data_IF_908760727472
#
_entry.id   IF_908760727472
#
_cell.length_a   1.000
_cell.length_b   1.000
_cell.length_c   1.000
_cell.angle_alpha   90.00
_cell.angle_beta   90.00
_cell.angle_gamma   90.00
#
_symmetry.space_group_name_H-M   'P 1'
#
loop_
_entity.id
_entity.type
_entity.pdbx_description
1 polymer ?
#
# COMPACT_ATOMS: atom_id res chain seq x y z
N UNK A 1 -15.47 -23.71 18.22
CA UNK A 1 -14.29 -23.09 17.43
C UNK A 1 -14.21 -23.77 16.32
N UNK A 2 -13.73 -25.00 16.30
CA UNK A 2 -13.44 -26.07 14.57
C UNK A 2 -14.55 -25.97 14.27
N UNK A 3 -16.12 -26.32 14.18
CA UNK A 3 -16.91 -26.39 13.45
C UNK A 3 -17.08 -25.10 12.43
N UNK A 4 -16.49 -23.59 13.39
CA UNK A 4 -16.96 -22.41 12.85
C UNK A 4 -15.85 -22.39 11.98
N UNK A 5 -14.56 -22.96 12.03
CA UNK A 5 -13.55 -22.36 10.82
C UNK A 5 -13.70 -23.27 9.46
N UNK A 6 -14.46 -24.55 9.64
CA UNK A 6 -14.47 -25.50 8.90
C UNK A 6 -15.74 -24.63 7.97
N UNK A 7 -16.95 -24.44 8.48
CA UNK A 7 -17.23 -22.94 7.84
C UNK A 7 -16.96 -22.24 6.77
N UNK A 8 -16.00 -21.70 7.45
CA UNK A 8 -15.47 -20.88 6.76
C UNK A 8 -14.41 -21.34 5.67
N UNK A 9 -13.85 -22.22 6.19
CA UNK A 9 -13.19 -23.18 4.70
C UNK A 9 -13.90 -23.69 3.90
N UNK A 10 -15.38 -24.11 4.00
CA UNK A 10 -15.95 -24.49 3.18
C UNK A 10 -16.60 -23.13 2.28
N UNK A 11 -17.08 -22.32 2.94
CA UNK A 11 -17.42 -21.11 2.08
C UNK A 11 -16.34 -20.82 0.94
N UNK A 12 -15.25 -20.29 1.10
CA UNK A 12 -14.56 -20.29 0.32
C UNK A 12 -14.07 -21.15 -0.64
N UNK A 13 -14.56 -22.51 -0.47
CA UNK A 13 -13.98 -23.33 -0.93
C UNK A 13 -14.97 -23.33 -2.26
N UNK A 14 -16.64 -23.31 -1.77
CA UNK A 14 -17.39 -23.35 -2.82
C UNK A 14 -17.65 -21.91 -3.69
N UNK A 15 -17.02 -21.08 -3.30
CA UNK A 15 -16.68 -19.74 -4.22
C UNK A 15 -15.86 -19.75 -5.12
N UNK A 16 -15.02 -20.28 -4.83
CA UNK A 16 -13.19 -20.72 -5.54
C UNK A 16 -13.69 -20.63 -7.07
N UNK A 17 -14.43 -21.10 -7.99
CA UNK A 17 -14.83 -20.50 -9.37
C UNK A 17 -14.93 -19.30 -9.61
N UNK A 18 -16.04 -18.59 -8.67
CA UNK A 18 -15.94 -17.16 -8.82
C UNK A 18 -14.69 -16.49 -8.44
N UNK A 19 -14.10 -16.63 -7.36
CA UNK A 19 -13.19 -15.69 -6.61
C UNK A 19 -11.87 -15.73 -7.75
N UNK A 20 -11.60 -17.59 -8.56
CA UNK A 20 -10.72 -16.97 -9.28
C UNK A 20 -10.90 -15.97 -11.09
N UNK A 21 -12.23 -16.27 -11.18
CA UNK A 21 -12.81 -15.63 -11.98
C UNK A 21 -12.72 -14.16 -12.10
N UNK A 22 -13.27 -13.86 -10.61
CA UNK A 22 -12.86 -12.62 -10.02
C UNK A 22 -11.24 -11.84 -10.41
N UNK A 23 -10.38 -12.43 -9.93
CA UNK A 23 -8.88 -12.19 -10.04
C UNK A 23 -8.50 -12.39 -11.16
N UNK A 24 -8.63 -13.13 -12.29
CA UNK A 24 -8.61 -13.17 -13.84
C UNK A 24 -9.36 -11.65 -14.71
N UNK A 25 -10.23 -11.19 -14.35
CA UNK A 25 -10.69 -10.50 -14.50
C UNK A 25 -10.52 -9.34 -14.48
N UNK A 26 -9.82 -8.64 -12.65
CA UNK A 26 -9.15 -7.55 -12.79
C UNK A 26 -7.72 -8.04 -13.31
N UNK A 27 -6.74 -9.03 -13.44
CA UNK A 27 -5.96 -8.89 -14.09
C UNK A 27 -5.58 -8.60 -15.66
N UNK A 28 -6.68 -9.01 -16.28
CA UNK A 28 -7.04 -9.42 -17.90
C UNK A 28 -7.08 -7.68 -18.42
N UNK A 29 -7.71 -6.82 -17.31
CA UNK A 29 -8.14 -5.71 -17.54
C UNK A 29 -7.62 -4.54 -16.32
N UNK A 30 -6.13 -4.36 -16.51
CA UNK A 30 -5.93 -3.61 -15.55
C UNK A 30 -5.41 -1.92 -15.54
N UNK A 31 -6.32 -1.45 -14.88
CA UNK A 31 -6.32 0.20 -14.74
C UNK A 31 -5.50 0.62 -13.39
N UNK A 32 -5.08 2.07 -13.95
CA UNK A 32 -4.38 2.47 -12.88
C UNK A 32 -4.74 3.42 -11.69
N UNK A 33 -4.09 3.68 -11.02
CA UNK A 33 -4.38 4.26 -9.72
C UNK A 33 -5.70 5.28 -9.63
N UNK A 34 -6.80 5.56 -9.07
CA UNK A 34 -8.14 6.37 -9.21
C UNK A 34 -8.65 6.26 -10.50
N UNK A 35 -8.35 5.30 -11.32
CA UNK A 35 -8.75 4.76 -12.40
C UNK A 35 -9.33 3.34 -11.98
N UNK A 36 -9.78 2.77 -11.61
CA UNK A 36 -10.04 1.66 -11.12
C UNK A 36 -11.20 1.22 -11.13
N UNK A 37 -12.49 1.67 -12.25
CA UNK A 37 -13.62 1.64 -12.19
C UNK A 37 -14.01 0.20 -12.59
N UNK A 38 -13.67 -0.57 -13.19
CA UNK A 38 -13.95 -1.88 -13.96
C UNK A 38 -13.79 -3.11 -12.39
N UNK A 39 -12.63 -2.52 -12.01
CA UNK A 39 -12.19 -3.29 -10.52
C UNK A 39 -13.01 -3.38 -9.65
N UNK A 40 -13.53 -2.21 -9.52
CA UNK A 40 -14.76 -2.30 -8.61
C UNK A 40 -15.75 -2.50 -9.04
N UNK A 41 -16.18 -2.22 -10.05
CA UNK A 41 -17.47 -2.98 -10.71
C UNK A 41 -17.68 -4.31 -10.62
N UNK A 42 -16.28 -4.99 -10.72
CA UNK A 42 -16.19 -6.66 -10.56
C UNK A 42 -16.24 -6.92 -9.33
N UNK A 43 -15.30 -6.38 -8.22
CA UNK A 43 -15.84 -6.78 -6.82
C UNK A 43 -16.84 -6.54 -6.55
N UNK A 44 -17.50 -5.30 -6.94
CA UNK A 44 -18.71 -5.05 -6.13
C UNK A 44 -20.14 -5.99 -7.19
N UNK A 45 -19.98 -6.72 -8.32
CA UNK A 45 -20.81 -7.54 -8.74
C UNK A 45 -20.50 -9.07 -7.71
N UNK A 46 -19.59 -9.39 -7.98
CA UNK A 46 -19.80 -10.51 -6.84
C UNK A 46 -20.13 -10.51 -5.16
N UNK A 47 -19.91 -9.16 -4.54
CA UNK A 47 -20.19 -9.03 -3.33
C UNK A 47 -21.73 -8.71 -3.48
N UNK A 48 -22.27 -8.29 -4.43
CA UNK A 48 -24.11 -8.12 -4.42
C UNK A 48 -24.34 -9.58 -4.65
N UNK A 49 -24.23 -10.17 -5.75
CA UNK A 49 -24.65 -11.79 -5.85
C UNK A 49 -25.06 -12.23 -4.36
N UNK A 50 -23.48 -12.17 -4.03
CA UNK A 50 -23.58 -12.75 -2.28
C UNK A 50 -24.80 -12.01 -1.61
N UNK A 51 -25.14 -10.99 -1.89
CA UNK A 51 -26.58 -10.26 -1.18
C UNK A 51 -25.96 -8.81 0.14
N UNK A 52 -24.88 -8.48 -0.66
CA UNK A 52 -23.84 -7.62 0.44
C UNK A 52 -24.58 -6.08 -0.28
N UNK A 53 -25.08 -4.95 0.52
CA UNK A 53 -24.56 -3.64 -0.02
C UNK A 53 -23.35 -3.34 -0.05
N UNK A 54 -22.88 -2.39 -1.24
CA UNK A 54 -21.84 -2.11 -1.63
C UNK A 54 -22.10 -0.76 -1.68
N UNK A 55 -21.19 0.67 -0.92
CA UNK A 55 -20.87 1.61 -0.54
C UNK A 55 -20.10 1.75 -2.16
N UNK A 56 -20.29 2.66 -3.37
CA UNK A 56 -19.06 3.02 -4.05
C UNK A 56 -18.58 4.56 -3.70
N UNK A 57 -17.58 4.94 -3.57
CA UNK A 57 -17.12 6.11 -3.72
C UNK A 57 -16.71 6.57 -1.89
N UNK A 58 -16.70 5.50 -1.33
CA UNK A 58 -16.17 5.10 0.42
C UNK A 58 -15.02 6.30 0.52
N UNK A 59 -15.41 6.83 1.44
CA UNK A 59 -14.33 7.87 1.73
C UNK A 59 -13.79 8.95 1.17
N UNK A 60 -14.38 9.26 0.49
CA UNK A 60 -14.65 10.38 -1.26
C UNK A 60 -13.60 10.62 -2.02
N UNK A 61 -13.00 8.39 -2.14
CA UNK A 61 -12.77 8.15 -3.61
C UNK A 61 -13.23 7.55 -4.63
N UNK A 62 -13.57 7.86 -5.38
CA UNK A 62 -14.48 7.57 -6.60
C UNK A 62 -15.02 6.02 -7.37
N UNK A 63 -13.59 5.20 -6.92
CA UNK A 63 -12.92 3.83 -7.18
C UNK A 63 -12.17 2.89 -6.16
N UNK A 64 -13.22 3.81 -4.63
CA UNK A 64 -13.28 3.21 -3.02
C UNK A 64 -14.55 2.68 -2.91
N UNK A 65 -14.32 1.10 -2.34
CA UNK A 65 -15.75 0.82 -1.65
C UNK A 65 -15.61 0.47 -0.68
N UNK A 66 -16.63 0.05 0.31
CA UNK A 66 -17.09 -0.70 1.38
C UNK A 66 -18.23 -1.88 1.38
N UNK A 67 -18.03 -3.06 2.05
CA UNK A 67 -19.32 -3.70 2.20
C UNK A 67 -19.36 -4.29 3.26
N UNK A 68 -20.23 -4.38 4.10
CA UNK A 68 -20.37 -4.68 5.43
C UNK A 68 -21.08 -5.73 6.09
N UNK A 69 -20.76 -6.65 6.99
CA UNK A 69 -21.66 -7.42 7.91
C UNK A 69 -21.72 -7.58 9.08
N UNK A 70 -22.81 -6.57 9.42
CA UNK A 70 -22.89 -6.96 11.48
C UNK A 70 -23.23 -8.28 12.00
N UNK A 71 -22.42 -8.79 12.83
CA UNK A 71 -22.80 -9.90 13.88
C UNK A 71 -24.08 -9.43 14.63
N UNK A 72 -24.50 -10.77 15.78
CA UNK A 72 -25.24 -10.81 16.45
C UNK A 72 -25.52 -9.99 17.64
N UNK A 73 -24.72 -9.06 17.73
CA UNK A 73 -24.19 -7.92 19.14
C UNK A 73 -23.64 -6.93 19.16
N UNK A 74 -23.42 -5.78 19.19
CA UNK A 74 -21.86 -5.18 18.98
C UNK A 74 -21.00 -5.49 19.64
N UNK A 75 -20.02 -4.92 19.08
CA UNK A 75 -18.55 -5.43 19.14
C UNK A 75 -17.38 -4.85 18.10
N UNK A 76 -16.04 -5.14 17.90
CA UNK A 76 -15.09 -4.49 17.02
C UNK A 76 -15.62 -4.63 15.77
N UNK A 77 -14.77 -3.78 15.09
CA UNK A 77 -15.21 -4.09 13.22
C UNK A 77 -13.63 -4.27 13.09
N UNK A 78 -13.56 -5.88 12.29
CA UNK A 78 -12.00 -6.17 11.39
C UNK A 78 -13.20 -5.46 10.05
N UNK A 79 -11.57 -5.31 9.43
CA UNK A 79 -11.48 -4.78 8.26
C UNK A 79 -10.69 -5.71 7.43
N UNK A 80 -11.19 -6.22 6.10
CA UNK A 80 -10.14 -7.07 5.34
C UNK A 80 -9.61 -5.83 3.93
N UNK A 81 -8.65 -5.74 3.62
CA UNK A 81 -8.21 -3.99 2.68
C UNK A 81 -8.07 -4.91 1.63
N UNK A 82 -8.59 -4.29 0.30
CA UNK A 82 -8.70 -5.08 -0.89
C UNK A 82 -7.84 -3.68 -1.65
N UNK A 83 -6.62 -4.43 -2.41
CA UNK A 83 -6.03 -3.72 -3.70
C UNK A 83 -6.08 -4.14 -4.58
N UNK A 84 -6.52 -3.08 -5.88
CA UNK A 84 -6.63 -3.42 -7.37
C UNK A 84 -6.19 -2.88 -8.21
N UNK A 85 -5.38 -1.46 -8.12
CA UNK A 85 -5.05 -0.77 -8.82
C UNK A 85 -3.18 -2.32 -9.77
N UNK A 86 -3.27 -1.31 -11.27
CA UNK A 86 -2.10 -1.61 -11.60
C UNK A 86 -0.98 -0.55 -12.15
N UNK A 87 0.19 -1.59 -12.42
CA UNK A 87 1.49 -0.66 -12.77
C UNK A 87 1.35 -0.12 -14.59
N UNK A 88 1.39 0.80 -14.65
CA UNK A 88 1.50 1.48 -16.38
C UNK A 88 2.45 0.83 -17.23
N UNK A 89 2.41 0.03 -18.42
CA UNK A 89 3.23 -0.67 -19.20
C UNK A 89 3.42 -2.21 -18.53
N UNK A 90 3.16 -2.25 -17.20
CA UNK A 90 3.59 -3.41 -16.72
C UNK A 90 2.08 -4.43 -16.42
N UNK A 91 0.77 -3.89 -16.31
CA UNK A 91 -0.34 -4.37 -15.48
C UNK A 91 -0.26 -4.52 -14.00
N UNK A 92 -0.69 -6.10 -13.45
CA UNK A 92 -0.98 -6.13 -12.32
C UNK A 92 0.47 -7.08 -11.47
N UNK A 93 1.66 -6.07 -11.96
CA UNK A 93 3.00 -6.32 -11.54
C UNK A 93 3.15 -6.58 -10.20
N UNK A 94 2.60 -6.38 -9.39
CA UNK A 94 2.69 -5.97 -7.83
C UNK A 94 1.46 -7.39 -7.55
N UNK A 95 0.88 -8.13 -8.09
CA UNK A 95 -0.21 -8.71 -8.10
C UNK A 95 -1.16 -8.39 -6.87
N UNK A 96 -2.27 -6.99 -7.27
CA UNK A 96 -3.16 -6.23 -6.85
C UNK A 96 -4.38 -7.23 -7.27
N UNK A 97 -4.69 -8.04 -8.34
CA UNK A 97 -5.78 -8.80 -8.76
C UNK A 97 -5.78 -10.35 -7.44
N UNK A 98 -4.62 -10.49 -7.34
CA UNK A 98 -4.91 -11.35 -5.87
C UNK A 98 -5.26 -10.66 -4.63
N UNK A 99 -4.67 -9.67 -4.18
CA UNK A 99 -4.88 -8.89 -3.07
C UNK A 99 -6.84 -8.61 -3.03
N UNK A 100 -7.70 -8.24 -4.33
CA UNK A 100 -8.35 -7.80 -4.29
C UNK A 100 -9.56 -9.44 -4.64
N UNK A 101 -9.05 -10.02 -5.12
CA UNK A 101 -9.94 -11.29 -4.80
C UNK A 101 -9.50 -12.35 -3.46
N UNK A 102 -8.49 -11.85 -2.62
CA UNK A 102 -8.49 -12.59 -1.24
C UNK A 102 -8.97 -11.88 0.07
N UNK A 103 -9.31 -10.65 -0.40
CA UNK A 103 -10.17 -9.82 0.93
C UNK A 103 -11.31 -9.79 0.79
N UNK A 104 -11.90 -10.18 -0.52
CA UNK A 104 -13.35 -10.54 -1.37
C UNK A 104 -13.36 -11.88 -0.93
N UNK A 105 -12.62 -12.88 -0.53
CA UNK A 105 -12.58 -13.92 -0.42
C UNK A 105 -12.79 -14.11 1.51
N UNK A 106 -11.76 -13.83 1.83
CA UNK A 106 -12.12 -13.35 3.13
C UNK A 106 -12.92 -13.06 3.96
N UNK A 107 -13.97 -11.98 3.29
CA UNK A 107 -14.69 -11.11 3.92
C UNK A 107 -15.89 -11.65 3.70
N UNK A 108 -16.30 -12.24 2.75
CA UNK A 108 -17.77 -13.72 2.33
C UNK A 108 -17.75 -15.14 2.99
N UNK A 109 -16.19 -15.26 3.75
CA UNK A 109 -15.84 -16.42 4.26
C UNK A 109 -16.05 -16.04 5.74
N UNK A 110 -15.81 -14.98 6.09
CA UNK A 110 -16.33 -14.65 7.69
C UNK A 110 -17.76 -14.18 7.93
N UNK A 111 -18.09 -13.50 6.22
CA UNK A 111 -19.52 -13.32 6.78
C UNK A 111 -20.51 -14.23 7.28
N UNK A 112 -20.19 -15.78 6.36
CA UNK A 112 -21.17 -16.80 6.55
C UNK A 112 -21.33 -17.04 8.04
N UNK A 113 -20.52 -16.90 8.86
CA UNK A 113 -20.76 -17.25 10.07
C UNK A 113 -20.98 -15.79 11.17
N UNK A 114 -20.94 -14.45 10.70
CA UNK A 114 -21.13 -13.26 11.53
C UNK A 114 -22.03 -13.38 12.33
N UNK A 115 -23.30 -14.46 11.93
CA UNK A 115 -24.87 -14.06 12.76
C UNK A 115 -24.24 -14.93 14.68
N UNK A 116 -22.93 -15.89 14.57
CA UNK A 116 -22.78 -15.89 15.96
C UNK A 116 -22.21 -15.43 16.80
N UNK A 117 -21.02 -14.40 15.99
CA UNK A 117 -20.17 -13.77 16.62
C UNK A 117 -20.83 -11.87 16.88
N UNK A 118 -19.97 -11.38 17.75
CA UNK A 118 -20.11 -10.03 18.27
C UNK A 118 -19.49 -9.21 16.91
N UNK A 119 -19.67 -7.76 16.88
CA UNK A 119 -19.24 -6.84 16.26
C UNK A 119 -19.38 -7.06 14.51
N UNK A 120 -18.45 -6.69 14.28
CA UNK A 120 -19.00 -6.27 12.03
C UNK A 120 -17.26 -6.91 11.85
N UNK A 121 -17.68 -7.72 10.68
CA UNK A 121 -17.09 -7.74 9.42
C UNK A 121 -17.08 -6.89 7.87
N UNK A 122 -16.10 -6.33 7.65
CA UNK A 122 -16.02 -5.51 6.47
C UNK A 122 -14.83 -5.53 5.37
N UNK A 123 -15.46 -5.02 3.84
CA UNK A 123 -14.02 -5.36 3.06
C UNK A 123 -14.29 -3.49 2.67
N UNK A 124 -12.97 -3.00 2.51
CA UNK A 124 -12.90 -1.73 2.03
C UNK A 124 -12.22 -1.98 0.77
N UNK A 125 -12.38 -1.03 -0.26
CA UNK A 125 -11.45 -1.22 -1.63
C UNK A 125 -10.87 -0.16 -1.59
N UNK A 126 -9.22 -0.11 -1.47
CA UNK A 126 -8.49 0.89 -1.47
C UNK A 126 -7.03 1.01 -2.43
N UNK A 127 -7.73 1.78 -3.34
CA UNK A 127 -7.20 1.93 -4.13
C UNK A 127 -6.01 2.75 -4.61
N UNK A 128 -5.32 3.05 -5.69
CA UNK A 128 -4.07 3.69 -6.10
C UNK A 128 -3.07 3.69 -4.87
N UNK A 129 -2.65 2.04 -4.43
CA UNK A 129 -1.05 2.16 -3.48
C UNK A 129 -0.12 1.80 -4.77
N UNK A 130 0.06 1.94 -5.52
CA UNK A 130 1.13 2.03 -6.56
C UNK A 130 1.19 4.03 -6.90
N UNK A 131 1.54 4.54 -5.62
CA UNK A 131 2.21 6.19 -5.53
C UNK A 131 1.08 6.72 -5.38
N UNK A 132 -0.13 6.59 -5.49
CA UNK A 132 -1.49 7.18 -5.19
C UNK A 132 -1.62 7.84 -3.53
N UNK A 133 -1.30 6.77 -2.87
CA UNK A 133 -1.50 6.15 -1.69
C UNK A 133 -3.02 6.60 -1.38
N UNK A 134 -3.57 6.01 -1.56
CA UNK A 134 -5.12 5.87 -1.55
C UNK A 134 -5.83 5.61 -0.03
N UNK A 135 -4.76 4.71 0.55
CA UNK A 135 -4.83 4.44 2.07
C UNK A 135 -4.85 5.64 3.12
N UNK A 136 -3.72 6.35 2.74
CA UNK A 136 -3.51 7.73 3.20
C UNK A 136 -4.96 8.54 3.29
N UNK A 137 -5.33 8.57 2.21
CA UNK A 137 -6.73 9.91 1.54
C UNK A 137 -7.50 9.15 2.32
N UNK A 138 -8.42 7.68 2.38
CA UNK A 138 -8.77 7.67 3.36
C UNK A 138 -8.78 7.70 4.42
N UNK A 139 -7.98 7.46 5.35
CA UNK A 139 -7.19 7.77 6.91
C UNK A 139 -7.80 9.45 6.51
N UNK A 140 -7.30 9.91 5.82
CA UNK A 140 -7.58 11.85 6.19
C UNK A 140 -9.19 12.30 6.47
N UNK A 141 -9.97 10.85 5.51
CA UNK A 141 -11.81 11.24 5.26
C UNK A 141 -12.21 10.51 5.99
N UNK A 142 -11.52 9.67 7.14
CA UNK A 142 -12.78 9.40 8.20
C UNK A 142 -12.40 7.84 8.18
N UNK A 143 -12.38 7.45 6.90
CA UNK A 143 -12.57 5.97 6.16
C UNK A 143 -12.44 4.40 7.19
N UNK A 144 -11.37 5.14 8.09
CA UNK A 144 -11.32 4.28 8.97
C UNK A 144 -11.42 4.04 10.38
N UNK A 145 -12.52 5.16 10.65
CA UNK A 145 -12.45 6.14 12.18
C UNK A 145 -13.74 4.70 13.15
N UNK A 146 -14.18 3.94 12.55
CA UNK A 146 -15.03 2.80 12.88
C UNK A 146 -14.13 1.59 12.90
N UNK A 147 -13.33 0.88 12.24
CA UNK A 147 -12.21 -0.26 12.03
C UNK A 147 -12.11 -0.04 13.16
N UNK A 148 -11.80 -1.74 13.82
CA UNK A 148 -10.60 -1.93 14.96
C UNK A 148 -9.20 -2.55 14.50
N UNK A 149 -9.68 -3.27 13.47
CA UNK A 149 -8.80 -4.16 13.27
C UNK A 149 -8.54 -3.94 11.72
N UNK A 150 -7.58 -3.90 10.83
CA UNK A 150 -7.09 -4.43 9.59
C UNK A 150 -6.61 -5.26 9.04
N UNK A 151 -6.45 -6.50 8.16
CA UNK A 151 -6.20 -7.28 8.14
C UNK A 151 -5.84 -7.34 6.15
N UNK A 152 -4.55 -7.53 5.55
CA UNK A 152 -4.50 -7.82 4.29
C UNK A 152 -3.53 -8.93 4.20
N UNK A 153 -3.09 -9.69 2.83
CA UNK A 153 -2.56 -10.37 2.32
C UNK A 153 -1.88 -9.88 1.31
N UNK A 154 -0.52 -9.91 1.00
CA UNK A 154 0.28 -9.32 -0.38
C UNK A 154 0.64 -10.78 -0.58
N UNK A 155 1.23 -10.28 -2.41
CA UNK A 155 1.58 -11.93 -2.99
C UNK A 155 2.82 -11.89 -2.95
N UNK A 156 4.22 -12.26 -3.20
CA UNK A 156 5.20 -12.45 -3.21
C UNK A 156 5.93 -13.35 -3.84
N UNK A 157 7.52 -13.14 -4.22
CA UNK A 157 7.88 -14.52 -4.94
C UNK A 157 9.07 -14.57 -3.85
N UNK A 158 10.07 -15.99 -4.87
CA UNK A 158 10.68 -16.80 -4.41
C UNK A 158 10.84 -18.01 -3.42
N UNK A 159 9.73 -18.38 -3.17
CA UNK A 159 9.24 -19.06 -2.49
C UNK A 159 9.47 -19.08 -0.77
N UNK A 160 9.28 -18.01 -0.62
CA UNK A 160 9.47 -17.04 0.90
C UNK A 160 7.93 -16.87 1.83
N UNK A 161 7.33 -17.16 2.50
CA UNK A 161 5.84 -16.45 2.94
C UNK A 161 6.28 -16.05 4.52
N UNK A 162 5.98 -15.15 4.47
CA UNK A 162 6.71 -14.19 5.86
C UNK A 162 5.56 -13.02 6.35
N UNK A 163 5.47 -13.19 7.95
CA UNK A 163 4.61 -12.46 8.57
C UNK A 163 5.23 -11.32 9.43
N UNK A 164 4.33 -10.27 9.46
CA UNK A 164 4.61 -9.27 10.03
C UNK A 164 6.11 -8.50 9.87
N UNK A 165 6.38 -8.38 7.93
CA UNK A 165 7.29 -7.59 7.62
C UNK A 165 7.16 -6.41 7.93
N UNK A 166 8.40 -5.37 7.90
CA UNK A 166 7.63 -4.33 8.35
C UNK A 166 7.98 -3.27 7.00
N UNK A 167 8.27 -2.28 6.75
CA UNK A 167 8.24 -1.16 5.75
C UNK A 167 8.36 -0.15 6.11
N UNK A 168 9.67 0.45 4.73
CA UNK A 168 10.10 2.07 4.96
C UNK A 168 9.10 3.16 4.89
N UNK A 169 9.22 3.71 5.42
CA UNK A 169 8.98 5.42 4.99
C UNK A 169 8.98 5.97 3.45
N UNK A 170 8.03 6.28 2.65
CA UNK A 170 8.66 7.11 1.19
C UNK A 170 7.91 7.86 0.90
N UNK A 171 8.63 9.09 -0.04
CA UNK A 171 7.19 10.36 -0.28
C UNK A 171 8.45 10.28 -2.21
N UNK A 172 7.21 11.06 -2.82
CA UNK A 172 7.98 11.53 -3.92
C UNK A 172 7.54 13.13 -4.08
N UNK A 173 8.70 13.18 -5.02
CA UNK A 173 8.44 14.89 -5.07
C UNK A 173 8.57 15.12 -6.70
N UNK A 174 7.82 16.42 -7.18
CA UNK A 174 8.36 17.07 -8.63
C UNK A 174 8.39 18.06 -8.37
N UNK A 175 9.26 18.70 -9.17
CA UNK A 175 9.96 20.09 -9.44
C UNK A 175 10.20 20.62 -10.30
N UNK A 176 9.38 21.71 -10.73
CA UNK A 176 9.20 22.55 -11.84
C UNK A 176 9.91 23.62 -11.88
N UNK A 177 10.91 24.19 -13.03
CA UNK A 177 11.77 24.86 -13.06
C UNK A 177 11.12 25.89 -14.00
N UNK A 178 11.03 26.99 -13.79
CA UNK A 178 10.44 28.28 -14.53
C UNK A 178 11.75 28.84 -14.67
N UNK A 179 12.13 29.31 -15.91
CA UNK A 179 13.56 29.95 -16.22
C UNK A 179 12.84 31.31 -17.10
N UNK A 180 13.92 31.81 -18.59
CA UNK A 180 13.51 32.35 -19.99
C UNK A 180 14.44 31.93 -20.51
N UNK A 181 14.16 31.50 -22.15
CA UNK A 181 14.69 31.11 -22.96
C UNK A 181 15.65 32.03 -23.64
N UNK A 182 16.47 31.97 -24.11
CA UNK A 182 17.13 32.70 -24.84
C UNK A 182 18.15 31.90 -26.37
N UNK A 183 19.04 32.35 -27.09
CA UNK A 183 19.79 32.11 -28.00
C UNK A 183 21.07 31.87 -27.11
N UNK A 184 21.91 30.69 -27.37
CA UNK A 184 22.76 30.10 -26.46
C UNK A 184 24.18 31.16 -26.74
N UNK A 185 24.33 31.94 -27.85
CA UNK A 185 25.15 33.02 -28.10
C UNK A 185 24.85 34.00 -27.21
N UNK A 186 24.02 34.45 -26.87
CA UNK A 186 23.72 35.34 -25.94
C UNK A 186 22.74 34.87 -24.69
N UNK A 187 23.74 34.49 -23.78
CA UNK A 187 22.76 33.35 -22.59
C UNK A 187 22.54 34.75 -21.54
N UNK A 188 23.26 36.47 -21.51
CA UNK A 188 22.41 37.17 -20.58
C UNK A 188 21.48 37.35 -20.61
N UNK A 189 20.66 36.96 -21.88
CA UNK A 189 19.07 37.54 -22.33
C UNK A 189 18.09 36.39 -21.45
N UNK A 190 18.91 35.28 -20.78
CA UNK A 190 17.88 33.98 -20.37
C UNK A 190 18.45 34.20 -18.88
N UNK A 191 17.28 32.97 -18.54
CA UNK A 191 17.21 32.64 -17.14
C UNK A 191 17.52 30.86 -17.40
N UNK A 192 18.29 29.79 -16.64
CA UNK A 192 18.53 28.81 -17.43
C UNK A 192 17.63 28.42 -16.15
N UNK A 193 16.62 27.37 -16.56
CA UNK A 193 16.24 26.42 -15.67
C UNK A 193 17.05 24.99 -15.69
N UNK A 194 17.39 24.82 -16.70
CA UNK A 194 18.65 23.16 -16.05
C UNK A 194 19.37 23.50 -15.21
N UNK A 195 20.14 24.54 -15.01
CA UNK A 195 21.43 24.95 -14.40
C UNK A 195 20.67 24.72 -12.61
N UNK A 196 19.09 25.23 -12.42
CA UNK A 196 18.35 25.01 -11.09
C UNK A 196 18.15 23.68 -10.74
N UNK A 197 17.78 22.83 -11.81
CA UNK A 197 17.80 21.34 -11.40
C UNK A 197 19.32 21.26 -11.04
N UNK A 198 20.23 20.88 -12.33
CA UNK A 198 21.32 20.65 -11.41
C UNK A 198 21.92 21.19 -10.07
N UNK A 199 21.86 22.23 -9.44
CA UNK A 199 21.75 22.88 -8.48
C UNK A 199 21.30 22.00 -7.24
N UNK A 200 20.05 21.55 -7.87
CA UNK A 200 19.48 21.00 -6.63
C UNK A 200 20.18 19.14 -6.42
N UNK A 201 20.77 18.55 -7.82
CA UNK A 201 21.14 17.54 -7.16
C UNK A 201 22.40 17.84 -6.72
N UNK A 202 23.24 18.62 -6.85
CA UNK A 202 24.57 18.68 -6.82
C UNK A 202 24.46 19.06 -5.36
N UNK A 203 23.60 19.98 -4.41
CA UNK A 203 23.54 20.35 -2.86
C UNK A 203 22.93 19.26 -2.18
N UNK A 204 21.90 18.19 -3.13
CA UNK A 204 21.64 16.85 -2.14
C UNK A 204 23.00 15.98 -2.14
N UNK A 205 23.73 16.06 -2.79
CA UNK A 205 25.22 15.35 -3.06
C UNK A 205 25.77 16.47 -2.35
N UNK A 206 26.20 17.03 -1.89
CA UNK A 206 26.99 17.75 -0.55
C UNK A 206 26.39 17.24 0.40
N UNK A 207 25.40 16.90 0.54
CA UNK A 207 24.49 17.20 1.82
C UNK A 207 24.50 15.36 2.14
N UNK A 208 24.87 14.58 1.41
CA UNK A 208 24.80 12.97 1.85
C UNK A 208 25.30 12.49 2.95
N UNK A 209 26.32 13.10 3.43
CA UNK A 209 27.95 12.58 4.37
C UNK A 209 26.33 12.89 6.06
N UNK A 210 25.56 14.02 5.66
CA UNK A 210 24.38 13.94 6.57
C UNK A 210 23.48 13.24 7.47
N UNK A 211 23.43 12.42 5.89
CA UNK A 211 22.17 11.65 6.31
C UNK A 211 22.33 10.10 6.83
N UNK A 212 21.18 9.91 7.87
CA UNK A 212 21.52 8.71 8.10
C UNK A 212 21.38 7.20 7.14
N UNK A 213 22.18 6.37 7.62
CA UNK A 213 22.27 5.01 6.46
C UNK A 213 21.02 4.68 5.79
N UNK A 214 20.33 4.78 6.59
CA UNK A 214 18.82 4.34 5.63
C UNK A 214 18.45 5.33 4.90
N UNK A 215 18.55 7.05 5.03
CA UNK A 215 17.97 7.71 3.96
C UNK A 215 18.56 7.53 2.89
N UNK A 216 17.71 7.36 2.16
CA UNK A 216 17.82 7.53 0.23
C UNK A 216 16.97 9.09 -0.37
N UNK A 217 17.80 9.59 -1.06
CA UNK A 217 17.20 10.32 -2.08
C UNK A 217 17.91 9.99 -3.39
N UNK A 218 16.94 9.44 -4.17
CA UNK A 218 16.97 9.50 -5.44
C UNK A 218 16.57 10.26 -6.46
N UNK A 219 17.09 10.46 -7.71
CA UNK A 219 16.08 11.13 -8.60
C UNK A 219 16.38 11.87 -10.13
N UNK A 220 15.52 12.05 -10.78
CA UNK A 220 16.06 12.01 -11.89
C UNK A 220 15.83 13.33 -12.74
N UNK A 221 16.39 13.49 -13.75
CA UNK A 221 15.95 14.95 -14.51
C UNK A 221 14.81 14.22 -16.08
N UNK A 222 13.07 15.13 -15.68
CA UNK A 222 12.43 14.37 -16.18
C UNK A 222 12.45 15.28 -17.36
N UNK A 223 12.79 16.99 -17.65
CA UNK A 223 12.91 17.61 -18.52
C UNK A 223 13.93 18.33 -18.71
N UNK A 224 14.94 18.27 -19.78
CA UNK A 224 16.37 19.21 -19.36
C UNK A 224 16.15 19.96 -20.01
N UNK A 225 15.36 20.42 -21.23
CA UNK A 225 15.31 21.50 -21.98
C UNK A 225 15.37 20.55 -23.51
N UNK A 226 14.79 21.70 -24.95
CA UNK A 226 14.63 21.21 -26.06
C UNK A 226 15.69 21.44 -26.90
N UNK A 227 16.90 22.10 -27.02
CA UNK A 227 18.12 21.91 -27.60
C UNK A 227 19.32 22.63 -26.96
N UNK A 228 20.25 22.18 -27.65
CA UNK A 228 21.49 22.59 -27.26
C UNK A 228 21.86 24.20 -27.40
N UNK A 229 21.35 24.74 -28.53
CA UNK A 229 21.58 25.96 -28.63
C UNK A 229 20.33 26.90 -28.11
N UNK A 230 19.60 26.47 -27.47
CA UNK A 230 18.62 27.34 -26.53
C UNK A 230 19.14 27.37 -24.81
N UNK A 231 18.77 28.39 -24.05
CA UNK A 231 18.79 28.66 -22.67
C UNK A 231 17.55 27.91 -22.29
N UNK A 232 17.51 27.16 -22.07
CA UNK A 232 16.21 25.91 -21.37
C UNK A 232 15.64 27.26 -20.61
N UNK A 233 14.32 27.26 -21.34
CA UNK A 233 13.15 28.20 -20.21
C UNK A 233 12.23 27.50 -19.61
N UNK A 234 12.31 25.80 -19.25
CA UNK A 234 11.81 25.33 -18.26
C UNK A 234 12.66 23.95 -18.14
N UNK A 235 12.79 23.38 -16.65
CA UNK A 235 13.34 22.06 -16.63
C UNK A 235 12.65 20.88 -15.26
N UNK A 236 12.74 20.09 -15.51
CA UNK A 236 11.84 19.52 -14.55
C UNK A 236 12.54 18.06 -13.78
N UNK A 237 12.76 17.84 -12.67
CA UNK A 237 13.28 17.18 -11.50
C UNK A 237 12.18 16.31 -10.71
N UNK A 238 12.08 14.91 -10.45
CA UNK A 238 11.67 14.12 -9.71
C UNK A 238 12.41 13.18 -9.23
N UNK A 239 12.06 13.60 -7.39
CA UNK A 239 12.58 12.77 -6.52
C UNK A 239 12.19 11.27 -5.53
N UNK A 240 12.22 10.43 -5.59
CA UNK A 240 11.93 9.67 -4.52
C UNK A 240 12.82 9.26 -3.31
N UNK A 241 12.15 9.60 -1.99
CA UNK A 241 12.91 10.22 -0.76
C UNK A 241 12.39 8.71 0.19
N UNK A 242 13.29 7.97 0.58
CA UNK A 242 12.95 6.69 1.60
C UNK A 242 14.00 7.37 2.89
N UNK A 243 13.78 6.91 3.92
CA UNK A 243 13.59 6.80 5.60
C UNK A 243 13.60 5.87 6.63
N UNK A 244 13.41 5.74 7.77
CA UNK A 244 13.01 4.40 8.43
C UNK A 244 11.82 5.09 8.81
N UNK A 245 11.16 6.18 8.93
CA UNK A 245 9.92 6.44 9.55
C UNK A 245 9.96 8.00 8.50
N UNK A 246 8.70 7.99 8.78
CA UNK A 246 7.59 9.33 8.39
C UNK A 246 8.65 10.63 8.80
N UNK A 247 8.28 10.75 10.29
CA UNK A 247 9.33 11.94 11.06
C UNK A 247 10.14 11.95 9.77
N UNK A 248 11.26 11.09 10.02
CA UNK A 248 12.69 11.82 9.20
C UNK A 248 12.53 12.01 7.67
N UNK A 249 11.08 11.57 7.00
CA UNK A 249 11.03 12.33 5.61
C UNK A 249 10.54 13.39 5.83
N UNK A 250 10.27 14.25 6.90
CA UNK A 250 9.79 15.51 6.96
C UNK A 250 10.74 16.08 7.36
N UNK A 251 11.85 15.97 7.76
CA UNK A 251 13.28 16.08 7.72
C UNK A 251 13.72 16.63 6.39
N UNK A 252 14.06 15.11 5.67
CA UNK A 252 14.43 15.54 4.16
C UNK A 252 13.59 16.03 3.23
N UNK A 253 12.45 16.62 3.66
CA UNK A 253 11.93 17.51 2.43
C UNK A 253 11.76 18.99 2.75
N UNK A 254 12.48 19.20 4.25
CA UNK A 254 13.25 20.41 4.34
C UNK A 254 14.27 20.68 3.67
N UNK A 255 15.53 19.70 3.94
CA UNK A 255 16.51 19.74 3.14
C UNK A 255 16.28 19.90 1.39
N UNK A 256 15.31 19.16 0.75
CA UNK A 256 14.84 19.50 -1.05
C UNK A 256 14.07 20.76 -0.93
N UNK A 257 13.62 21.29 0.04
CA UNK A 257 13.09 22.42 0.24
C UNK A 257 14.26 23.70 0.40
N UNK A 258 15.15 23.45 0.80
CA UNK A 258 16.25 24.30 0.73
C UNK A 258 17.59 24.48 -0.09
N UNK A 259 17.82 23.23 -0.78
CA UNK A 259 18.37 22.93 -2.52
C UNK A 259 17.68 24.16 -2.90
N UNK A 260 15.95 23.67 -3.39
CA UNK A 260 15.68 24.24 -4.44
C UNK A 260 15.28 25.54 -3.87
N UNK A 261 15.22 26.24 -2.87
CA UNK A 261 15.29 27.60 -2.44
C UNK A 261 17.02 28.66 -2.68
N UNK A 262 17.63 27.40 -2.27
CA UNK A 262 19.08 28.06 -3.08
C UNK A 262 19.22 28.44 -4.60
N UNK A 263 19.01 27.08 -5.31
CA UNK A 263 19.11 27.05 -6.66
C UNK A 263 18.34 28.08 -7.31
N UNK A 264 16.78 28.48 -6.74
CA UNK A 264 16.37 29.52 -7.40
C UNK A 264 16.97 31.24 -6.91
N UNK A 265 17.97 31.04 -6.06
CA UNK A 265 18.49 32.72 -5.48
C UNK A 265 19.77 32.53 -6.75
N UNK A 266 20.36 31.43 -6.85
CA UNK A 266 21.84 31.84 -7.76
C UNK A 266 21.19 31.54 -9.01
N UNK A 267 20.04 31.25 -9.63
CA UNK A 267 19.78 31.41 -11.06
C UNK A 267 18.71 32.09 -11.42
N UNK A 268 17.97 32.48 -10.69
CA UNK A 268 16.99 33.69 -10.67
C UNK A 268 15.53 32.75 -11.50
N UNK A 269 15.86 31.60 -11.83
CA UNK A 269 14.89 30.45 -11.66
C UNK A 269 13.50 30.30 -10.70
N UNK A 270 12.24 30.04 -11.42
CA UNK A 270 11.15 29.86 -10.30
C UNK A 270 10.58 28.75 -9.89
N UNK A 271 10.89 28.23 -8.98
CA UNK A 271 10.11 26.64 -8.84
C UNK A 271 8.87 26.88 -7.98
N UNK A 272 8.06 25.16 -9.10
CA UNK A 272 7.05 24.92 -8.06
C UNK A 272 7.14 23.58 -8.23
N UNK A 273 6.92 23.01 -6.66
CA UNK A 273 6.94 21.72 -6.10
C UNK A 273 5.69 21.27 -5.84
N UNK A 274 5.88 20.30 -6.35
CA UNK A 274 4.64 18.93 -5.94
C UNK A 274 5.01 17.84 -5.24
N UNK A 275 4.37 18.02 -3.89
CA UNK A 275 4.38 16.66 -3.52
C UNK A 275 3.88 15.54 -2.95
N UNK A 276 4.03 14.17 -3.43
CA UNK A 276 3.32 13.22 -3.39
C UNK A 276 3.06 12.99 -1.76
N UNK A 277 2.17 12.46 -0.89
CA UNK A 277 2.10 11.75 -0.04
C UNK A 277 2.89 10.87 0.63
N UNK A 278 2.92 10.94 1.95
CA UNK A 278 3.98 10.33 2.49
C UNK A 278 3.55 8.92 3.32
N UNK A 279 3.65 7.81 2.37
CA UNK A 279 3.84 6.42 2.54
C UNK A 279 4.61 5.99 4.08
N UNK A 280 4.09 6.04 5.58
CA UNK A 280 4.86 5.80 6.67
C UNK A 280 5.32 4.29 6.28
N UNK A 281 6.15 4.39 7.37
CA UNK A 281 6.77 2.75 7.98
C UNK A 281 5.76 2.18 8.71
N UNK A 282 5.74 0.76 8.63
CA UNK A 282 4.54 -0.49 8.51
C UNK A 282 5.01 -1.18 10.02
N UNK A 283 4.01 -0.78 11.20
CA UNK A 283 4.21 -1.12 12.09
C UNK A 283 3.33 -3.18 12.18
N UNK A 284 3.68 -3.92 12.09
CA UNK A 284 2.73 -4.83 12.08
C UNK A 284 2.33 -5.45 13.16
N UNK A 285 1.30 -5.49 13.75
CA UNK A 285 0.65 -6.39 14.62
C UNK A 285 1.18 -7.60 15.25
N UNK A 286 1.93 -8.21 15.62
CA UNK A 286 2.97 -9.35 16.18
C UNK A 286 1.82 -10.32 16.76
N UNK A 287 0.64 -10.15 17.56
CA UNK A 287 -0.39 -11.04 18.06
C UNK A 287 -0.94 -11.03 16.72
N UNK A 288 -1.66 -10.57 15.91
CA UNK A 288 -2.17 -10.53 14.86
C UNK A 288 -1.12 -11.54 13.72
N UNK A 289 -0.50 -11.74 13.13
CA UNK A 289 0.78 -11.94 12.85
C UNK A 289 1.04 -13.56 13.08
N UNK A 290 0.87 -13.50 14.35
CA UNK A 290 1.19 -15.01 14.72
C UNK A 290 -0.17 -15.39 14.70
N UNK A 291 -1.32 -15.06 14.99
CA UNK A 291 -2.45 -15.86 14.55
C UNK A 291 -2.80 -16.01 12.97
N UNK A 292 -2.64 -15.23 12.38
CA UNK A 292 -2.03 -15.55 10.80
C UNK A 292 -1.40 -16.61 10.51
N UNK A 293 -0.14 -16.67 11.26
CA UNK A 293 1.06 -17.52 10.86
C UNK A 293 0.39 -19.40 11.25
N UNK A 294 -0.60 -19.07 12.33
CA UNK A 294 -0.87 -20.53 13.02
C UNK A 294 -1.93 -21.28 11.85
N UNK A 295 -2.80 -20.10 11.28
CA UNK A 295 -4.20 -20.32 11.00
C UNK A 295 -3.76 -21.14 9.34
N UNK A 296 -2.17 -20.30 8.44
CA UNK A 296 -1.82 -21.16 7.78
C UNK A 296 -0.86 -21.67 7.75
N UNK A 297 -0.92 -22.36 9.02
CA UNK A 297 -0.08 -23.67 9.30
C UNK A 297 -0.98 -24.92 9.08
N UNK A 298 -2.37 -24.52 9.86
CA UNK A 298 -3.50 -25.44 9.44
C UNK A 298 -3.45 -25.89 8.49
N UNK A 299 -3.58 -24.55 7.35
CA UNK A 299 -3.73 -24.55 5.61
C UNK A 299 -2.35 -25.73 5.01
N UNK A 300 -1.50 -25.90 5.34
CA UNK A 300 0.07 -26.51 5.22
C UNK A 300 0.92 -25.66 4.27
N UNK A 301 0.55 -24.17 4.75
CA UNK A 301 1.39 -23.43 4.44
C UNK A 301 2.93 -22.51 5.48
N UNK A 302 3.94 -23.04 5.46
CA UNK A 302 4.67 -22.56 6.64
C UNK A 302 5.24 -20.99 6.54
N UNK A 303 5.10 -19.96 7.23
CA UNK A 303 4.93 -19.02 7.58
C UNK A 303 6.45 -18.54 8.44
N UNK A 304 7.27 -17.91 8.02
CA UNK A 304 8.22 -17.44 8.89
C UNK A 304 8.50 -15.89 9.26
N UNK A 305 8.91 -15.73 10.31
CA UNK A 305 9.61 -14.09 10.49
C UNK A 305 10.37 -13.97 9.76
N UNK A 306 10.54 -12.48 9.24
CA UNK A 306 11.36 -11.97 8.54
C UNK A 306 12.85 -11.50 9.31
N UNK A 307 13.82 -11.72 8.28
CA UNK A 307 15.62 -11.16 9.01
C UNK A 307 15.59 -10.02 9.45
N UNK A 308 15.43 -9.69 10.51
CA UNK A 308 15.65 -8.26 11.51
C UNK A 308 16.72 -7.11 10.69
N UNK A 309 17.28 -8.17 9.94
CA UNK A 309 17.76 -7.11 8.85
C UNK A 309 17.81 -6.40 7.56
N UNK A 310 16.93 -7.05 7.35
CA UNK A 310 16.34 -7.26 5.70
C UNK A 310 15.75 -6.05 5.57
N UNK A 311 15.57 -5.11 4.40
CA UNK A 311 15.34 -3.76 3.91
C UNK A 311 14.12 -4.38 3.25
N UNK A 312 13.15 -3.66 3.14
CA UNK A 312 11.60 -3.96 2.41
C UNK A 312 10.99 -2.61 1.96
N UNK A 313 10.21 -2.60 0.80
CA UNK A 313 9.65 -1.52 0.29
C UNK A 313 8.83 -0.67 1.27
N UNK A 314 8.47 0.24 0.49
CA UNK A 314 7.00 0.93 1.36
C UNK A 314 5.65 0.50 0.80
N UNK A 315 4.64 1.16 1.35
CA UNK A 315 3.00 1.11 1.11
C UNK A 315 2.09 2.07 2.21
N UNK A 316 1.35 2.57 1.28
CA UNK A 316 0.25 3.43 2.35
C UNK A 316 -0.25 2.51 3.59
N UNK A 317 -0.09 1.11 3.45
CA UNK A 317 -0.95 0.53 5.03
C UNK A 317 0.18 0.65 5.69
N UNK A 318 1.24 1.14 5.96
CA UNK A 318 2.29 1.92 7.16
C UNK A 318 0.76 2.84 7.54
N UNK A 319 0.02 3.66 6.82
CA UNK A 319 -0.37 5.05 7.95
C UNK A 319 -1.60 4.70 8.41
N UNK A 320 -2.23 3.26 7.94
CA UNK A 320 -3.17 2.45 8.17
C UNK A 320 -2.65 1.48 9.94
N UNK A 321 -1.48 1.02 9.64
CA UNK A 321 -1.08 0.07 11.30
C UNK A 321 -0.53 1.25 12.09
N UNK A 322 -0.46 2.63 12.21
CA UNK A 322 -0.46 3.63 13.10
C UNK A 322 -1.09 3.65 13.67
N UNK A 323 -2.47 3.94 12.98
CA UNK A 323 -3.74 4.48 13.26
C UNK A 323 -4.62 2.84 14.06
N UNK A 324 -4.42 2.00 13.79
CA UNK A 324 -5.07 1.38 14.10
C UNK A 324 -4.08 -0.78 13.97
N UNK A 325 -4.38 -1.54 15.04
CA UNK A 325 -3.67 -2.62 14.39
C UNK A 325 -3.75 -3.84 12.89
N UNK A 326 -2.43 -3.22 12.43
CA UNK A 326 -2.75 -3.68 11.12
C UNK A 326 -1.92 -5.31 10.93
N UNK A 327 -2.34 -6.18 9.95
CA UNK A 327 -1.06 -7.22 9.55
C UNK A 327 -1.29 -6.82 7.62
N UNK A 328 0.02 -7.20 7.37
CA UNK A 328 0.62 -6.95 5.89
C UNK A 328 1.08 -8.65 5.58
N UNK A 329 0.77 -9.01 5.79
CA UNK A 329 1.56 -10.24 5.42
C UNK A 329 1.33 -10.98 3.91
N UNK A 330 2.83 -11.62 3.80
CA UNK A 330 2.99 -12.07 2.50
C UNK A 330 2.93 -13.69 2.56
N UNK A 331 2.69 -13.87 0.89
CA UNK A 331 2.38 -15.32 0.60
C UNK A 331 3.13 -14.93 -0.72
N UNK A 332 4.21 -16.20 -1.16
CA UNK A 332 4.62 -16.63 -1.95
C UNK A 332 3.87 -17.32 -3.25
N UNK A 333 3.40 -16.19 -4.27
CA UNK A 333 3.01 -17.04 -5.64
C UNK A 333 3.57 -17.87 -6.38
N UNK A 334 5.17 -17.76 -6.30
CA UNK A 334 6.06 -18.66 -7.01
C UNK A 334 7.58 -18.73 -6.36
N UNK A 335 8.04 -20.13 -6.38
CA UNK A 335 9.39 -20.42 -5.95
C UNK A 335 10.88 -19.70 -6.90
N UNK A 336 9.99 -19.32 -7.76
CA UNK A 336 11.20 -18.78 -8.52
C UNK A 336 11.78 -17.14 -7.94
N UNK A 337 13.03 -17.58 -8.06
CA UNK A 337 13.95 -16.33 -7.28
C UNK A 337 14.09 -15.31 -8.32
N UNK A 338 14.13 -15.53 -9.67
CA UNK A 338 14.16 -14.47 -10.73
C UNK A 338 13.25 -13.43 -11.21
N UNK A 339 11.90 -14.25 -10.55
CA UNK A 339 11.33 -13.36 -10.71
C UNK A 339 10.77 -12.54 -9.99
N UNK A 340 10.83 -10.86 -10.26
CA UNK A 340 10.48 -9.83 -9.44
C UNK A 340 9.45 -9.22 -9.70
N UNK A 341 8.57 -8.18 -8.15
CA UNK A 341 7.72 -7.16 -8.55
C UNK A 341 7.94 -6.44 -9.37
N UNK A 342 7.02 -5.70 -9.67
CA UNK A 342 7.07 -4.72 -10.97
C UNK A 342 7.61 -5.46 -12.17
N UNK A 343 7.91 -6.54 -12.79
CA UNK A 343 7.87 -6.79 -13.84
C UNK A 343 6.74 -7.57 -14.83
N UNK A 344 7.06 -7.68 -16.06
CA UNK A 344 5.64 -8.28 -17.14
C UNK A 344 5.82 -10.22 -16.59
N UNK A 345 7.06 -10.70 -15.77
CA UNK A 345 7.32 -11.91 -15.60
C UNK A 345 6.18 -12.15 -14.09
N UNK A 346 6.39 -11.07 -13.06
CA UNK A 346 5.77 -10.80 -12.19
C UNK A 346 3.96 -10.77 -12.31
N UNK A 347 3.60 -10.07 -13.45
CA UNK A 347 2.69 -9.96 -14.00
C UNK A 347 1.60 -11.76 -14.41
N UNK A 348 2.46 -12.16 -14.97
CA UNK A 348 1.55 -13.27 -15.35
C UNK A 348 2.38 -14.56 -14.33
N UNK A 349 2.76 -14.52 -13.13
CA UNK A 349 2.96 -15.20 -12.32
C UNK A 349 2.15 -15.16 -11.51
N UNK A 350 0.98 -13.83 -11.34
CA UNK A 350 0.15 -13.72 -10.59
C UNK A 350 -1.49 -14.28 -11.58
N UNK A 351 -0.97 -14.66 -12.42
CA UNK A 351 -2.32 -14.90 -13.40
C UNK A 351 -2.32 -16.54 -13.55
N UNK A 352 -1.24 -17.22 -12.80
CA UNK A 352 -0.65 -18.67 -12.79
C UNK A 352 -2.06 -18.97 -11.51
N UNK A 353 -2.32 -20.67 -11.96
CA UNK A 353 -2.91 -21.80 -11.42
C UNK A 353 -2.42 -21.31 -9.81
N UNK A 354 -0.88 -21.73 -9.59
CA UNK A 354 -0.35 -21.60 -8.34
C UNK A 354 -1.17 -20.27 -7.29
N UNK A 355 -0.73 -19.47 -7.59
CA UNK A 355 -0.92 -17.98 -7.51
C UNK A 355 -2.74 -17.74 -6.88
N UNK A 356 -3.58 -18.19 -7.76
CA UNK A 356 -5.04 -18.53 -7.93
C UNK A 356 -5.28 -19.52 -6.30
N UNK A 357 -4.60 -20.51 -6.30
CA UNK A 357 -4.66 -21.44 -4.69
C UNK A 357 -3.61 -20.99 -4.11
N UNK A 358 -2.80 -20.18 -3.81
CA UNK A 358 -2.02 -19.29 -2.71
C UNK A 358 -3.06 -18.38 -2.05
N UNK A 359 -3.52 -17.62 -3.64
CA UNK A 359 -4.84 -16.66 -2.98
C UNK A 359 -5.79 -16.47 -2.06
N UNK A 360 -6.57 -17.99 -2.32
CA UNK A 360 -7.54 -18.72 -1.60
C UNK A 360 -7.38 -19.54 -0.37
N UNK A 361 -5.83 -19.29 -0.54
CA UNK A 361 -5.05 -20.03 0.65
C UNK A 361 -5.36 -18.91 2.18
N UNK A 362 -4.92 -17.63 1.60
CA UNK A 362 -5.01 -16.76 2.03
C UNK A 362 -6.12 -15.96 2.34
N UNK A 363 -6.88 -15.89 1.36
CA UNK A 363 -8.13 -15.49 1.99
C UNK A 363 -8.79 -16.58 3.33
N UNK A 364 -8.68 -17.85 3.28
CA UNK A 364 -8.76 -18.37 4.34
C UNK A 364 -8.13 -18.43 5.87
N UNK A 365 -6.65 -17.79 5.40
CA UNK A 365 -6.00 -17.46 6.85
C UNK A 365 -6.38 -16.31 7.24
N UNK A 366 -6.63 -15.47 6.35
CA UNK A 366 -7.26 -13.91 6.69
C UNK A 366 -8.49 -14.32 7.56
N UNK A 367 -9.54 -14.61 6.83
CA UNK A 367 -10.66 -15.07 7.56
C UNK A 367 -10.74 -15.87 8.71
N UNK A 368 -10.36 -17.09 9.27
CA UNK A 368 -9.99 -17.91 10.41
C UNK A 368 -9.28 -16.42 11.48
N UNK A 369 -8.40 -15.71 10.90
CA UNK A 369 -7.75 -14.70 11.82
C UNK A 369 -8.73 -13.43 12.59
N UNK A 370 -9.57 -13.45 11.16
CA UNK A 370 -11.07 -12.19 11.81
C UNK A 370 -11.47 -12.66 12.77
N UNK A 371 -11.62 -14.36 12.37
CA UNK A 371 -12.71 -14.76 13.28
C UNK A 371 -12.42 -15.07 14.96
N UNK A 372 -10.77 -15.43 14.85
CA UNK A 372 -10.08 -15.59 16.25
C UNK A 372 -10.38 -14.23 16.91
N UNK A 373 -10.10 -12.97 16.25
CA UNK A 373 -10.03 -11.57 17.17
C UNK A 373 -11.47 -11.47 17.23
N UNK A 374 -12.52 -11.75 16.42
CA UNK A 374 -14.18 -11.52 16.75
C UNK A 374 -14.64 -12.81 18.00
N UNK A 375 -14.41 -13.40 17.92
CA UNK A 375 -14.60 -14.53 19.15
C UNK A 375 -13.62 -14.85 20.26
N UNK A 376 -12.52 -13.66 20.47
CA UNK A 376 -12.18 -13.34 21.67
C UNK A 376 -11.61 -11.85 22.34
N UNK A 377 -12.34 -12.04 23.82
CA UNK A 377 -12.10 -10.32 24.06
C UNK A 377 -10.72 -10.37 24.65
N UNK A 378 -10.46 -11.84 24.78
CA UNK A 378 -8.32 -11.60 25.80
C UNK A 378 -7.83 -10.69 24.65
N UNK A 379 -8.19 -11.84 23.21
CA UNK A 379 -7.11 -11.30 22.48
C UNK A 379 -7.24 -10.18 21.40
N UNK A 380 -8.66 -9.53 21.46
CA UNK A 380 -8.47 -8.05 21.06
C UNK A 380 -8.12 -7.16 22.02
N UNK A 381 -7.57 -7.63 23.53
CA UNK A 381 -7.02 -6.68 24.75
C UNK A 381 -5.58 -7.06 24.34
N UNK A 382 -5.15 -7.95 24.07
CA UNK A 382 -3.29 -8.44 23.91
C UNK A 382 -3.45 -7.42 22.23
N UNK A 383 -3.99 -7.48 21.13
CA UNK A 383 -3.78 -6.69 20.29
C UNK A 383 -3.43 -5.23 20.61
N UNK A 384 -4.37 -4.80 21.25
CA UNK A 384 -4.52 -3.52 21.01
C UNK A 384 -3.43 -2.85 22.30
N UNK A 385 -2.99 -3.78 23.31
CA UNK A 385 -2.09 -3.34 24.13
C UNK A 385 -0.43 -3.49 23.35
N UNK A 386 -0.77 -4.44 22.54
CA UNK A 386 0.73 -4.24 21.86
C UNK A 386 0.62 -3.42 20.92
N UNK A 387 -0.43 -3.06 20.48
CA UNK A 387 -0.90 -2.16 18.94
C UNK A 387 -0.02 -0.51 19.59
N UNK A 388 -1.03 -0.06 21.17
CA UNK A 388 -0.25 1.13 22.05
C UNK A 388 1.15 1.01 22.60
N UNK A 389 1.83 -0.23 22.58
CA UNK A 389 3.47 -0.47 23.06
C UNK A 389 4.24 0.21 22.28
N UNK A 390 3.92 -0.31 20.44
CA UNK A 390 4.22 -0.25 19.49
C UNK A 390 4.65 1.02 18.75
N UNK A 391 4.05 1.46 18.84
CA UNK A 391 3.43 2.88 18.25
C UNK A 391 4.42 4.14 19.02
N UNK A 392 5.37 4.76 18.22
CA UNK A 392 6.42 5.81 18.99
C UNK A 392 5.00 7.26 19.40
N UNK A 393 5.74 7.33 20.38
CA UNK A 393 4.79 8.67 21.32
C UNK A 393 5.04 9.92 20.41
N UNK A 394 5.30 10.10 19.30
CA UNK A 394 5.86 10.94 18.20
C UNK A 394 4.31 10.89 17.42
N UNK A 395 3.86 9.97 17.15
CA UNK A 395 2.27 9.86 16.78
C UNK A 395 1.23 9.18 17.17
N UNK A 396 1.23 9.12 19.07
CA UNK A 396 0.06 9.15 19.49
C UNK A 396 -0.11 10.91 19.52
N UNK A 397 -1.70 10.87 19.34
CA UNK A 397 -2.38 12.31 19.60
C UNK A 397 -1.83 12.95 20.92
N UNK A 398 -1.37 13.93 21.25
CA UNK A 398 -1.29 14.69 22.57
C UNK A 398 -2.80 14.66 22.91
N UNK A 399 -3.15 13.58 23.85
CA UNK A 399 -4.45 13.52 25.02
C UNK A 399 -4.31 15.21 24.99
N UNK A 400 -5.11 16.12 24.33
CA UNK A 400 -5.68 17.51 24.80
C UNK A 400 -6.37 17.67 26.25
#
# INVERSE_FOLDING_TARGET
MEDRKSKILSEIDRDREELEELSRKIHDDPELGFEEFHALSYISDVLKKHGYRVEQGYGGLETSFRAEKEGSKPGPTVAFLAEYDALKGVGHGCGHNLIATCSTGAFLGLASVMEDLPGKVCIIGTPAEEGGAGKVKLLKNGAFDDVDFALMMHPSSGGSNLVGRGGRAACSVKVHFTGKGAHSSVPKNGINALSAVIHVFQQIDLMRPTFDPQDNINGIISNGGSAANVIPASADCEFCIRADTMKRIEGLIDVIKLCVRNAEQLTGAKADISWGEISAERYPNRPMCQAFKDNMEILGIEMKWPDPKAQYGSSDIGNVSIKIPAIHDYLSITDDKTIQAHTKEYADAANSEEAQEICLKGAKGLAMTGYDILSSDEFQAEIRRFHEQQIPDFYKEKKS
#
